data_IF_386123661122
#
_entry.id   IF_386123661122
#
_cell.length_a   1.000
_cell.length_b   1.000
_cell.length_c   1.000
_cell.angle_alpha   90.00
_cell.angle_beta   90.00
_cell.angle_gamma   90.00
#
_symmetry.space_group_name_H-M   'P 1'
#
loop_
_entity.id
_entity.type
_entity.pdbx_description
1 polymer ?
#
# COMPACT_ATOMS: atom_id res chain seq x y z
N UNK A 1 13.40 5.72 -14.38
CA UNK A 1 12.35 5.20 -14.93
C UNK A 1 11.25 5.43 -16.40
N UNK A 2 11.29 5.29 -16.92
CA UNK A 2 10.09 6.35 -18.25
C UNK A 2 9.06 6.89 -17.53
N UNK A 3 8.71 6.66 -16.82
CA UNK A 3 6.87 6.57 -16.35
C UNK A 3 7.17 7.68 -14.88
N UNK A 4 8.39 8.08 -14.31
CA UNK A 4 8.53 9.11 -13.44
C UNK A 4 7.92 8.74 -11.80
N UNK A 5 7.87 7.50 -11.63
CA UNK A 5 7.13 6.87 -10.32
C UNK A 5 8.18 7.65 -9.56
N UNK A 6 7.14 8.25 -7.95
CA UNK A 6 8.18 8.43 -6.99
C UNK A 6 7.40 8.05 -5.92
N UNK A 7 6.75 7.63 -5.66
CA UNK A 7 6.39 6.49 -4.76
C UNK A 7 6.93 4.71 -5.00
N UNK A 8 7.53 4.03 -4.15
CA UNK A 8 7.90 3.10 -4.45
C UNK A 8 8.15 2.18 -3.13
N UNK A 9 7.61 0.76 -3.16
CA UNK A 9 7.55 -0.35 -1.99
C UNK A 9 8.82 -1.11 -1.60
N UNK A 10 9.62 -1.20 -0.91
CA UNK A 10 10.66 -2.11 -0.99
C UNK A 10 10.38 -3.45 0.10
N UNK A 11 10.27 -4.31 -0.56
CA UNK A 11 10.12 -5.79 0.35
C UNK A 11 11.28 -6.10 0.96
N UNK A 12 11.23 -6.41 1.88
CA UNK A 12 12.54 -6.70 3.15
C UNK A 12 12.65 -8.55 3.38
N UNK A 13 13.48 -8.58 4.00
CA UNK A 13 14.02 -10.23 4.14
C UNK A 13 13.11 -10.50 5.82
N UNK A 14 13.21 -9.36 6.66
CA UNK A 14 12.64 -9.11 7.84
C UNK A 14 13.72 -9.77 9.14
N UNK A 15 14.77 -10.87 8.42
CA UNK A 15 15.21 -11.68 9.24
C UNK A 15 17.05 -11.55 9.07
N UNK A 16 17.26 -10.13 8.18
CA UNK A 16 18.37 -9.88 8.04
C UNK A 16 18.86 -8.56 8.20
N UNK A 17 18.75 -7.44 9.23
CA UNK A 17 19.02 -6.31 9.39
C UNK A 17 19.61 -5.98 8.42
N UNK A 18 20.98 -5.49 8.28
CA UNK A 18 21.99 -4.98 7.46
C UNK A 18 21.72 -5.47 5.83
N UNK A 19 21.50 -6.81 5.33
CA UNK A 19 20.65 -6.61 4.18
C UNK A 19 19.74 -5.69 3.98
N UNK A 20 18.61 -5.83 4.99
CA UNK A 20 17.22 -4.96 4.85
C UNK A 20 17.45 -3.19 4.90
N UNK A 21 18.83 -3.20 5.30
CA UNK A 21 19.36 -1.76 5.23
C UNK A 21 20.00 -1.46 4.34
N UNK A 22 20.61 -2.13 3.58
CA UNK A 22 21.40 -1.86 2.50
C UNK A 22 20.85 -1.85 1.10
N UNK A 23 19.61 -2.71 1.46
CA UNK A 23 18.73 -3.15 0.48
C UNK A 23 17.58 -1.53 0.09
N UNK A 24 17.02 -1.32 1.47
CA UNK A 24 16.36 0.47 1.35
C UNK A 24 17.27 1.39 0.84
N UNK A 25 18.48 1.25 1.23
CA UNK A 25 19.38 2.50 0.49
C UNK A 25 19.67 2.54 -0.71
N UNK A 26 20.28 1.49 -0.81
CA UNK A 26 20.39 1.00 -2.53
C UNK A 26 19.19 1.44 -3.49
N UNK A 27 17.59 0.92 -3.29
CA UNK A 27 16.72 1.69 -3.60
C UNK A 27 16.53 2.95 -3.42
N UNK A 28 16.86 3.60 -2.29
CA UNK A 28 16.82 5.04 -2.32
C UNK A 28 17.73 5.89 -3.19
N UNK A 29 18.33 5.50 -3.53
CA UNK A 29 20.04 5.92 -4.07
C UNK A 29 19.76 5.88 -5.62
N UNK A 30 19.31 4.77 -6.11
CA UNK A 30 18.65 4.58 -7.26
C UNK A 30 17.18 5.37 -7.74
N UNK A 31 16.35 5.77 -6.78
CA UNK A 31 15.22 6.09 -6.97
C UNK A 31 15.67 7.41 -6.82
N UNK A 32 16.86 7.89 -6.06
CA UNK A 32 17.02 9.76 -6.55
C UNK A 32 17.80 10.60 -7.38
N UNK A 33 18.37 9.16 -7.91
CA UNK A 33 19.58 9.47 -9.17
C UNK A 33 18.59 9.96 -10.74
N UNK A 34 17.67 9.19 -10.50
CA UNK A 34 16.18 8.79 -11.60
C UNK A 34 15.74 9.65 -11.68
N UNK A 35 15.24 10.60 -10.38
CA UNK A 35 14.22 11.19 -10.33
C UNK A 35 14.88 12.69 -10.44
N UNK A 36 16.13 13.00 -10.10
CA UNK A 36 16.86 13.50 -10.48
C UNK A 36 16.95 14.47 -11.41
N UNK A 37 17.69 13.47 -12.20
CA UNK A 37 17.49 13.73 -13.91
C UNK A 37 16.36 14.12 -14.38
N UNK A 38 14.98 14.17 -13.54
CA UNK A 38 13.68 14.36 -14.25
C UNK A 38 13.11 15.70 -13.47
N UNK A 39 13.87 16.11 -12.56
CA UNK A 39 13.68 17.41 -12.06
C UNK A 39 12.94 17.04 -10.77
N UNK A 40 13.04 16.10 -9.96
CA UNK A 40 12.06 15.52 -9.08
C UNK A 40 12.92 14.96 -7.79
N UNK A 41 12.92 16.28 -7.14
CA UNK A 41 13.84 15.98 -5.57
C UNK A 41 13.61 14.77 -5.22
N UNK A 42 11.99 14.93 -4.73
CA UNK A 42 11.02 14.21 -3.69
C UNK A 42 10.44 12.93 -4.07
N UNK A 43 10.73 12.01 -3.42
CA UNK A 43 10.33 10.32 -3.56
C UNK A 43 10.01 9.95 -1.87
N UNK A 44 9.36 8.97 -2.62
CA UNK A 44 8.94 8.19 -1.06
C UNK A 44 8.86 6.93 -1.21
N UNK A 45 9.38 6.38 0.19
CA UNK A 45 9.37 4.99 -0.01
C UNK A 45 8.22 4.24 1.38
N UNK A 46 7.92 3.10 1.28
CA UNK A 46 7.47 2.25 2.10
C UNK A 46 8.10 0.83 2.38
N UNK A 47 8.17 0.54 3.21
CA UNK A 47 8.97 -0.94 3.33
C UNK A 47 7.96 -1.85 4.08
N UNK A 48 8.46 -3.16 3.55
CA UNK A 48 7.65 -4.55 3.96
C UNK A 48 8.39 -5.78 4.52
N UNK A 49 8.04 -5.99 5.92
CA UNK A 49 9.02 -7.03 6.13
C UNK A 49 8.47 -8.65 5.94
N UNK A 50 6.91 -8.34 5.72
CA UNK A 50 6.26 -9.55 5.51
C UNK A 50 5.95 -10.56 6.56
N UNK A 51 5.82 -10.32 7.78
CA UNK A 51 5.58 -10.67 8.87
C UNK A 51 6.89 -11.06 9.73
N UNK A 52 8.24 -10.80 9.36
CA UNK A 52 9.65 -11.49 9.54
C UNK A 52 10.39 -10.72 10.81
N UNK A 53 10.19 -9.61 11.18
CA UNK A 53 10.58 -9.20 12.47
C UNK A 53 10.57 -10.27 13.34
N UNK A 54 11.11 -10.38 14.02
CA UNK A 54 11.01 -11.53 15.27
C UNK A 54 10.72 -10.54 16.95
N UNK A 55 10.52 -8.97 16.96
CA UNK A 55 9.47 -8.17 17.35
C UNK A 55 10.40 -6.88 17.08
N UNK A 56 9.58 -6.24 17.64
CA UNK A 56 9.55 -4.49 17.68
C UNK A 56 10.98 -3.65 17.68
N UNK A 57 11.83 -4.70 18.99
CA UNK A 57 12.77 -3.97 19.31
C UNK A 57 14.15 -4.07 17.27
N UNK A 58 13.83 -5.36 16.87
CA UNK A 58 14.41 -5.74 15.73
C UNK A 58 14.08 -4.40 14.89
N UNK A 59 12.76 -3.91 14.47
CA UNK A 59 12.26 -3.04 13.77
C UNK A 59 12.45 -1.36 14.21
N UNK A 60 13.20 -1.59 15.37
CA UNK A 60 13.42 0.29 15.62
C UNK A 60 15.44 0.04 15.46
N UNK A 61 15.80 -1.14 15.45
CA UNK A 61 17.56 -1.61 15.19
C UNK A 61 17.18 -1.28 13.55
N UNK A 62 16.55 -1.83 12.59
CA UNK A 62 16.67 -1.64 11.48
C UNK A 62 16.56 -0.13 11.42
N UNK A 63 15.46 0.38 11.28
CA UNK A 63 15.37 2.13 11.48
C UNK A 63 16.72 3.13 12.07
N UNK A 64 16.91 3.06 13.31
CA UNK A 64 18.24 3.29 13.71
C UNK A 64 19.61 3.33 12.92
N UNK A 65 19.70 1.90 12.02
CA UNK A 65 20.96 1.56 10.94
C UNK A 65 20.67 2.15 10.10
N UNK A 66 19.62 1.96 9.78
CA UNK A 66 18.82 3.07 8.18
C UNK A 66 19.04 4.45 7.79
N UNK A 67 18.97 5.11 9.41
CA UNK A 67 19.08 6.65 10.00
C UNK A 67 20.49 6.92 9.71
N UNK A 68 21.24 6.03 10.03
CA UNK A 68 22.85 6.76 10.28
C UNK A 68 23.45 5.93 8.93
N UNK A 69 22.87 5.25 8.46
CA UNK A 69 23.37 4.55 7.17
C UNK A 69 23.53 5.57 5.87
N UNK A 70 22.09 5.43 5.52
CA UNK A 70 21.20 6.61 4.60
C UNK A 70 20.01 7.38 5.07
N UNK A 71 20.76 8.97 5.87
CA UNK A 71 19.28 9.87 6.06
C UNK A 71 19.08 9.87 4.59
N UNK A 72 18.84 9.72 3.55
CA UNK A 72 18.02 9.93 2.34
C UNK A 72 17.26 8.64 2.61
N UNK A 73 17.36 7.29 2.61
CA UNK A 73 16.56 6.16 2.41
C UNK A 73 15.49 6.47 3.77
N UNK A 74 15.92 6.81 4.78
CA UNK A 74 15.16 7.34 6.07
C UNK A 74 13.97 8.72 6.07
N UNK A 75 14.71 9.56 6.18
CA UNK A 75 13.80 10.68 5.39
C UNK A 75 12.75 10.47 4.01
N UNK A 76 12.82 9.57 3.17
CA UNK A 76 12.39 9.11 2.29
C UNK A 76 11.16 8.42 2.56
N UNK A 77 11.29 7.11 3.94
CA UNK A 77 10.32 6.81 4.06
C UNK A 77 9.69 7.29 5.26
N UNK A 78 7.98 6.98 4.66
CA UNK A 78 6.98 6.96 5.01
C UNK A 78 5.87 6.12 6.04
N UNK A 79 6.00 4.98 5.45
CA UNK A 79 5.83 3.91 6.98
C UNK A 79 6.01 2.42 7.00
N UNK A 80 6.41 1.91 7.64
CA UNK A 80 6.47 0.38 8.02
C UNK A 80 5.21 -0.44 7.53
N UNK A 81 5.07 -1.19 6.83
CA UNK A 81 3.81 -2.28 6.88
C UNK A 81 4.34 -3.79 7.75
N UNK A 82 3.20 -3.99 8.83
CA UNK A 82 3.73 -5.38 9.21
C UNK A 82 5.05 -6.02 9.63
N UNK A 83 6.15 -5.49 10.06
CA UNK A 83 6.52 -5.83 10.41
C UNK A 83 6.72 -7.40 11.12
N UNK A 84 5.98 -7.01 12.03
CA UNK A 84 5.98 -8.47 13.08
C UNK A 84 4.50 -9.35 12.50
N UNK A 85 4.11 -10.69 12.99
CA UNK A 85 3.00 -11.48 13.15
C UNK A 85 1.82 -11.03 13.13
N UNK A 86 1.28 -11.39 12.46
CA UNK A 86 -0.19 -11.20 11.94
C UNK A 86 -1.47 -11.86 13.19
N UNK A 87 -1.09 -12.15 13.76
CA UNK A 87 -1.45 -13.16 15.05
C UNK A 87 -1.43 -11.77 16.33
N UNK A 88 -1.95 -10.57 16.55
CA UNK A 88 -1.94 -9.49 17.30
C UNK A 88 -1.99 -9.88 18.72
N UNK A 89 -2.80 -11.26 18.85
CA UNK A 89 -2.87 -11.49 20.49
C UNK A 89 -1.83 -12.91 20.77
N UNK A 90 -0.92 -13.20 20.30
CA UNK A 90 -0.51 -14.20 20.47
C UNK A 90 1.24 -13.67 21.38
N UNK A 91 1.75 -12.46 21.38
CA UNK A 91 2.75 -11.67 21.89
C UNK A 91 2.13 -10.39 22.26
N UNK A 92 0.88 -9.87 21.66
CA UNK A 92 0.75 -8.37 21.84
C UNK A 92 1.54 -7.43 22.00
N UNK A 93 2.65 -7.50 20.71
CA UNK A 93 3.67 -6.61 20.12
C UNK A 93 3.69 -5.22 20.57
N UNK A 94 3.95 -4.35 21.32
CA UNK A 94 3.50 -2.57 21.44
C UNK A 94 4.83 -1.82 20.25
N UNK A 95 3.83 -1.65 19.33
CA UNK A 95 4.43 -0.74 18.18
C UNK A 95 4.35 0.69 18.85
N UNK A 96 4.16 1.26 19.92
CA UNK A 96 4.52 2.67 20.04
C UNK A 96 5.64 3.20 20.28
N UNK A 97 6.72 2.86 20.31
CA UNK A 97 8.32 2.97 20.02
C UNK A 97 8.24 3.17 18.85
N UNK A 98 7.96 2.24 18.15
CA UNK A 98 7.92 2.50 16.80
C UNK A 98 7.63 3.16 15.74
N UNK A 99 6.18 3.45 16.16
CA UNK A 99 5.34 4.46 15.41
C UNK A 99 6.04 6.03 16.18
N UNK A 100 6.46 6.33 17.11
CA UNK A 100 7.13 7.75 17.34
C UNK A 100 7.89 7.73 16.46
N UNK A 101 8.52 7.11 15.85
CA UNK A 101 9.71 7.03 14.48
C UNK A 101 9.27 7.36 13.27
N UNK A 102 8.62 6.40 12.80
CA UNK A 102 7.89 6.52 11.41
C UNK A 102 6.78 5.35 11.64
N UNK A 103 5.34 5.92 11.16
CA UNK A 103 4.12 5.29 10.89
C UNK A 103 4.44 3.66 10.90
N UNK A 104 3.73 3.22 11.25
CA UNK A 104 3.31 1.39 11.41
C UNK A 104 1.83 1.27 10.72
N UNK A 105 1.84 0.58 10.08
CA UNK A 105 0.72 -0.07 8.98
C UNK A 105 0.80 -1.49 9.33
N UNK A 106 -0.63 -1.94 10.27
CA UNK A 106 -1.18 -3.16 10.42
C UNK A 106 -1.80 -3.74 8.69
N UNK A 107 -1.83 -4.88 8.16
CA UNK A 107 -1.92 -5.56 6.81
C UNK A 107 -2.68 -6.85 7.56
N UNK A 108 -1.91 -7.83 7.56
CA UNK A 108 -1.92 -8.88 7.32
C UNK A 108 -2.77 -9.44 9.13
N UNK A 109 -2.93 -8.44 10.29
CA UNK A 109 -3.06 -8.92 11.48
C UNK A 109 -4.14 -8.24 11.54
N UNK A 110 -4.74 -7.24 10.81
CA UNK A 110 -6.29 -6.68 10.83
C UNK A 110 -7.09 -7.79 10.11
N UNK A 111 -7.78 -8.46 10.80
CA UNK A 111 -9.46 -9.31 10.27
C UNK A 111 -10.78 -8.95 10.09
N UNK A 112 -10.82 -7.83 11.17
CA UNK A 112 -11.81 -7.83 11.83
C UNK A 112 -11.98 -5.99 12.76
N UNK A 113 -12.93 -5.77 13.11
CA UNK A 113 -13.11 -4.69 13.99
C UNK A 113 -12.26 -4.93 15.31
N UNK A 114 -12.70 -6.16 15.75
CA UNK A 114 -11.87 -6.30 16.79
C UNK A 114 -10.69 -5.64 16.87
N UNK A 115 -10.06 -7.17 15.99
CA UNK A 115 -8.42 -6.87 15.81
C UNK A 115 -7.82 -5.56 15.33
N UNK A 116 -8.90 -4.64 14.73
CA UNK A 116 -8.40 -3.09 14.17
C UNK A 116 -8.07 -2.38 15.86
N UNK A 117 -9.34 -2.57 16.81
CA UNK A 117 -9.10 -2.14 17.94
C UNK A 117 -8.21 -2.45 18.48
N UNK A 118 -7.97 -3.64 18.96
CA UNK A 118 -6.35 -4.04 18.98
C UNK A 118 -5.35 -3.63 18.60
N UNK A 119 -4.79 -3.35 17.46
CA UNK A 119 -4.10 -2.75 16.43
C UNK A 119 -3.81 -1.64 16.64
N UNK A 120 -4.69 -0.56 16.65
CA UNK A 120 -4.74 0.40 17.46
C UNK A 120 -3.89 1.30 19.21
N UNK A 121 -4.96 -0.06 19.85
CA UNK A 121 -4.67 -0.08 21.61
C UNK A 121 -2.88 -0.56 21.34
N UNK A 122 -2.32 -1.28 20.70
CA UNK A 122 -0.54 -1.82 20.74
C UNK A 122 0.14 -0.97 20.15
N UNK A 123 -0.50 0.38 19.69
CA UNK A 123 0.45 1.39 18.67
C UNK A 123 0.73 1.56 17.56
N UNK A 124 -0.03 0.55 16.82
CA UNK A 124 -0.14 0.47 14.88
C UNK A 124 -0.71 1.98 15.13
N UNK A 125 -0.27 3.09 14.05
CA UNK A 125 -0.59 3.84 13.44
C UNK A 125 -1.67 4.17 12.37
N UNK A 126 -1.97 2.69 11.93
CA UNK A 126 -3.30 2.76 11.18
C UNK A 126 -3.22 1.22 10.23
N UNK A 127 -3.88 1.38 9.22
CA UNK A 127 -3.81 0.25 8.28
C UNK A 127 -3.78 -0.43 6.97
N UNK A 128 -3.86 -1.04 6.17
CA UNK A 128 -3.00 -1.55 4.99
C UNK A 128 -5.10 -2.19 4.60
N UNK A 129 -5.45 -1.18 3.63
CA UNK A 129 -6.98 -1.92 3.27
C UNK A 129 -6.95 -1.95 1.86
N UNK A 130 -7.60 -3.52 1.63
CA UNK A 130 -7.78 -4.03 0.09
C UNK A 130 -8.71 -4.40 -0.15
N UNK A 131 -9.18 -3.94 -1.21
CA UNK A 131 -10.27 -3.53 -2.07
C UNK A 131 -10.81 -5.36 -2.03
N UNK A 132 -9.71 -5.90 -2.75
CA UNK A 132 -9.92 -7.50 -3.38
C UNK A 132 -9.97 -8.51 -1.90
N UNK A 133 -9.60 -8.08 -1.11
CA UNK A 133 -9.71 -8.66 0.30
C UNK A 133 -11.16 -8.69 1.08
N UNK A 134 -11.39 -7.48 1.72
CA UNK A 134 -12.99 -7.70 2.03
C UNK A 134 -13.52 -5.86 1.98
N UNK A 135 -14.27 -5.49 0.26
CA UNK A 135 -15.11 -4.71 0.23
C UNK A 135 -15.87 -3.68 1.61
N UNK A 136 -16.67 -4.41 2.31
CA UNK A 136 -17.38 -3.92 3.41
C UNK A 136 -16.84 -3.72 4.30
N UNK A 137 -15.76 -4.53 4.45
CA UNK A 137 -15.11 -3.94 5.85
C UNK A 137 -13.88 -2.90 5.78
N UNK A 138 -13.42 -2.66 4.19
CA UNK A 138 -13.11 -1.96 3.99
C UNK A 138 -13.56 -0.20 4.10
N UNK A 139 -14.89 -0.58 3.71
CA UNK A 139 -15.61 0.71 3.89
C UNK A 139 -15.58 1.18 5.52
N UNK A 140 -16.15 0.30 6.53
CA UNK A 140 -15.83 0.33 8.12
C UNK A 140 -14.85 0.76 8.23
N UNK A 141 -13.48 0.09 8.19
CA UNK A 141 -12.38 0.80 8.23
C UNK A 141 -11.80 2.29 7.94
N UNK A 142 -11.96 2.64 6.91
CA UNK A 142 -11.95 3.72 6.16
C UNK A 142 -12.95 4.91 7.44
N UNK A 143 -13.95 4.61 7.15
CA UNK A 143 -14.92 5.62 7.70
C UNK A 143 -14.75 5.85 9.45
N UNK A 144 -14.29 5.08 9.67
CA UNK A 144 -13.14 4.79 11.81
C UNK A 144 -12.37 5.68 11.15
N UNK A 145 -11.66 5.38 10.29
CA UNK A 145 -9.81 5.92 10.92
C UNK A 145 -9.77 7.56 9.96
N UNK A 146 -10.78 8.16 8.87
CA UNK A 146 -11.07 9.19 8.56
C UNK A 146 -11.72 9.56 9.91
N UNK A 147 -12.63 9.52 10.36
CA UNK A 147 -13.35 9.68 11.49
C UNK A 147 -12.41 10.19 12.70
N UNK A 148 -10.98 9.23 12.98
CA UNK A 148 -10.29 9.65 13.92
C UNK A 148 -9.01 9.84 13.46
N UNK A 149 -8.58 10.65 12.44
CA UNK A 149 -7.94 11.40 11.94
C UNK A 149 -6.31 10.34 11.95
N UNK A 150 -6.82 8.98 11.84
CA UNK A 150 -5.68 7.52 11.71
C UNK A 150 -5.82 7.59 10.09
N UNK A 151 -4.31 7.35 10.01
CA UNK A 151 -3.72 7.42 8.89
C UNK A 151 -4.06 5.76 7.69
N UNK A 152 -4.27 5.89 6.42
CA UNK A 152 -4.49 4.23 6.00
C UNK A 152 -3.75 4.10 4.54
N UNK A 153 -3.64 3.19 3.99
CA UNK A 153 -2.90 2.74 2.72
C UNK A 153 -4.37 1.94 1.83
N UNK A 154 -4.33 2.19 0.96
CA UNK A 154 -4.94 1.41 -0.59
C UNK A 154 -3.84 0.47 -1.02
N UNK A 155 -4.28 -1.00 -0.67
CA UNK A 155 -3.18 -1.72 -1.19
C UNK A 155 -3.72 -2.82 -2.21
N UNK A 156 -2.65 -4.08 -2.64
CA UNK A 156 -3.20 -4.48 -3.68
C UNK A 156 -2.78 -5.80 -3.46
N UNK A 157 -2.62 -6.52 -3.99
CA UNK A 157 -2.87 -8.01 -4.11
C UNK A 157 -2.32 -8.79 -6.01
N UNK A 158 -1.84 -7.33 -6.03
CA UNK A 158 -1.71 -7.53 -7.86
C UNK A 158 -2.78 -7.56 -8.88
N UNK A 159 -3.87 -7.04 -8.40
CA UNK A 159 -4.95 -6.99 -9.26
C UNK A 159 -4.94 -6.14 -10.56
N UNK A 160 -5.37 -6.66 -11.88
CA UNK A 160 -5.57 -6.25 -12.69
C UNK A 160 -6.76 -5.87 -13.35
N UNK A 161 -7.15 -5.30 -14.43
CA UNK A 161 -8.45 -5.53 -14.81
C UNK A 161 -9.54 -4.50 -14.15
N UNK A 162 -10.36 -5.26 -13.81
CA UNK A 162 -11.94 -4.51 -13.06
C UNK A 162 -11.01 -4.16 -11.50
N UNK A 163 -10.20 -5.38 -10.87
CA UNK A 163 -10.05 -5.32 -10.01
C UNK A 163 -9.21 -4.37 -9.65
N UNK A 164 -8.26 -3.96 -9.80
CA UNK A 164 -7.37 -2.48 -10.09
C UNK A 164 -8.50 -1.15 -10.38
N UNK A 165 -9.26 -1.12 -11.45
CA UNK A 165 -10.46 0.10 -11.19
C UNK A 165 -10.91 0.23 -10.04
N UNK A 166 -11.55 -1.13 -9.06
CA UNK A 166 -12.22 -1.02 -7.80
C UNK A 166 -11.25 -0.52 -6.72
N UNK A 167 -9.90 -0.78 -6.86
CA UNK A 167 -8.90 0.26 -6.13
C UNK A 167 -8.71 1.37 -6.25
N UNK A 168 -8.69 1.88 -7.60
CA UNK A 168 -8.62 3.28 -8.29
C UNK A 168 -9.98 4.11 -7.20
N UNK A 169 -10.83 3.19 -7.27
CA UNK A 169 -12.49 3.90 -7.44
C UNK A 169 -12.46 4.50 -5.66
N UNK A 170 -11.89 3.17 -5.15
CA UNK A 170 -12.19 3.81 -3.81
C UNK A 170 -11.09 4.73 -3.43
N UNK A 171 -9.89 4.77 -3.58
CA UNK A 171 -8.57 5.41 -3.43
C UNK A 171 -9.15 7.18 -3.58
N UNK A 172 -9.81 7.42 -5.00
CA UNK A 172 -10.18 8.33 -5.22
C UNK A 172 -11.56 9.45 -4.48
N UNK A 173 -12.38 8.35 -3.68
CA UNK A 173 -13.45 8.47 -2.73
C UNK A 173 -12.79 8.49 -1.16
N UNK A 174 -11.66 8.45 -0.95
CA UNK A 174 -11.01 8.22 0.32
C UNK A 174 -9.95 8.98 0.81
N UNK A 175 -9.23 9.16 1.63
CA UNK A 175 -7.72 10.03 2.07
C UNK A 175 -6.81 9.37 2.42
N UNK A 176 -6.37 8.33 1.41
CA UNK A 176 -5.37 6.97 1.32
C UNK A 176 -3.77 8.03 1.62
N UNK A 177 -2.78 7.54 2.18
CA UNK A 177 -1.24 7.90 1.84
C UNK A 177 -0.89 7.18 0.36
N UNK A 178 -1.03 8.47 0.21
CA UNK A 178 -0.39 8.54 -1.40
C UNK A 178 -0.70 7.97 -2.42
N UNK A 179 -2.45 7.58 -2.69
CA UNK A 179 -2.77 7.02 -3.47
C UNK A 179 -3.60 5.03 -2.94
N UNK A 180 -2.79 4.69 -4.30
CA UNK A 180 -2.86 2.85 -4.08
C UNK A 180 -2.06 2.47 -4.22
N UNK A 181 -1.61 0.97 -4.19
CA UNK A 181 -0.44 -0.04 -4.69
C UNK A 181 -1.02 -0.32 -6.16
N UNK A 182 -0.11 -0.03 -7.37
CA UNK A 182 -0.32 -0.61 -8.62
C UNK A 182 1.32 -1.20 -9.28
N UNK A 183 1.59 -2.15 -8.42
CA UNK A 183 1.81 -2.91 -9.26
C UNK A 183 2.05 -3.90 -9.67
N UNK A 184 0.38 -4.44 -10.55
CA UNK A 184 0.28 -4.97 -11.51
C UNK A 184 0.60 -4.40 -12.97
N UNK A 185 1.33 -3.47 -12.87
CA UNK A 185 1.53 -2.74 -14.19
C UNK A 185 2.66 -3.30 -14.56
N UNK A 186 3.64 -3.75 -13.29
CA UNK A 186 4.87 -4.93 -13.71
C UNK A 186 4.96 -6.04 -13.91
N UNK A 187 3.97 -6.87 -13.45
CA UNK A 187 3.80 -7.95 -14.16
C UNK A 187 2.71 -8.90 -14.69
N UNK A 188 1.52 -8.29 -15.00
CA UNK A 188 0.72 -8.27 -15.89
C UNK A 188 0.48 -6.92 -16.76
N UNK A 189 0.98 -6.15 -17.51
CA UNK A 189 0.85 -5.20 -18.19
C UNK A 189 -0.25 -5.41 -19.34
N UNK A 190 -0.43 -6.48 -19.51
CA UNK A 190 -0.86 -6.61 -20.92
C UNK A 190 -2.24 -7.64 -20.23
N UNK A 191 -2.70 -7.33 -19.38
CA UNK A 191 -4.05 -8.31 -19.14
C UNK A 191 -5.10 -7.20 -19.39
N UNK A 192 -6.02 -7.62 -19.62
CA UNK A 192 -7.77 -6.97 -19.85
C UNK A 192 -7.80 -5.84 -20.80
N UNK A 193 -6.91 -6.16 -21.65
CA UNK A 193 -6.61 -5.05 -23.01
C UNK A 193 -8.49 -4.24 -22.79
N UNK A 194 -9.25 -4.24 -23.05
CA UNK A 194 -10.32 -4.28 -23.00
C UNK A 194 -10.85 -3.23 -22.23
N UNK A 195 -10.53 -3.68 -20.69
CA UNK A 195 -10.35 -2.68 -19.42
C UNK A 195 -9.73 -1.64 -19.71
N UNK A 196 -8.30 -1.83 -19.94
CA UNK A 196 -7.26 -1.07 -20.06
C UNK A 196 -8.17 0.34 -21.16
N UNK A 197 -8.23 0.04 -22.29
CA UNK A 197 -8.84 0.59 -23.56
C UNK A 197 -10.27 1.51 -22.85
N UNK A 198 -11.32 0.53 -22.36
CA UNK A 198 -11.94 1.60 -21.24
C UNK A 198 -11.61 2.62 -20.16
N UNK A 199 -10.84 2.33 -19.40
CA UNK A 199 -10.19 3.05 -18.00
C UNK A 199 -8.98 3.59 -18.66
N UNK A 200 -8.40 4.10 -19.54
CA UNK A 200 -7.02 4.13 -20.16
C UNK A 200 -6.20 5.44 -19.82
N UNK A 201 -7.17 6.46 -18.72
CA UNK A 201 -6.26 7.31 -17.95
C UNK A 201 -6.14 6.65 -16.20
N UNK A 202 -6.67 5.73 -15.89
CA UNK A 202 -6.12 4.70 -14.99
C UNK A 202 -5.10 3.82 -15.15
N UNK A 203 -4.87 3.18 -16.65
CA UNK A 203 -3.24 2.59 -16.67
C UNK A 203 -2.51 3.48 -17.20
N UNK A 204 -2.15 4.24 -17.64
CA UNK A 204 -1.28 5.03 -18.27
C UNK A 204 -0.93 5.95 -17.20
N UNK A 205 0.79 5.80 -16.27
CA UNK A 205 0.83 6.51 -15.70
C UNK A 205 1.80 8.00 -16.71
N UNK A 206 1.81 9.04 -15.93
CA UNK A 206 2.37 9.91 -16.63
C UNK A 206 2.84 10.68 -15.05
N UNK A 207 4.12 10.77 -14.90
CA UNK A 207 4.78 11.71 -13.85
C UNK A 207 4.32 11.14 -12.72
N UNK A 208 4.47 9.91 -12.63
CA UNK A 208 4.20 9.04 -11.37
C UNK A 208 2.99 9.20 -10.84
N UNK A 209 1.71 9.76 -11.55
CA UNK A 209 0.17 9.55 -11.21
C UNK A 209 -0.33 9.03 -12.98
N UNK A 210 -1.80 8.70 -11.81
CA UNK A 210 -3.09 8.13 -13.14
C UNK A 210 -3.96 9.33 -12.77
N UNK A 211 -4.78 8.98 -13.93
CA UNK A 211 -5.96 10.04 -13.71
C UNK A 211 -7.26 9.50 -13.63
N UNK A 212 -8.24 9.73 -12.53
CA UNK A 212 -9.42 9.04 -12.72
C UNK A 212 -10.46 9.42 -12.78
N UNK A 213 -10.12 10.29 -13.86
CA UNK A 213 -11.15 11.19 -14.88
C UNK A 213 -12.14 9.63 -16.22
N UNK A 214 -11.61 8.46 -15.92
CA UNK A 214 -12.47 7.86 -16.72
C UNK A 214 -13.39 6.90 -15.53
N UNK A 215 -13.36 7.61 -14.29
CA UNK A 215 -14.16 7.37 -13.56
C UNK A 215 -15.87 7.88 -13.56
N UNK A 216 -16.76 7.33 -13.44
CA UNK A 216 -18.19 7.97 -12.86
C UNK A 216 -18.25 8.69 -11.61
N UNK A 217 -19.00 9.76 -11.27
CA UNK A 217 -18.91 10.36 -9.91
C UNK A 217 -19.65 9.30 -9.19
N UNK A 218 -21.04 8.55 -9.71
CA UNK A 218 -21.74 7.83 -8.79
C UNK A 218 -21.50 6.44 -8.79
N UNK A 219 -21.76 5.40 -7.33
CA UNK A 219 -21.75 4.46 -6.86
C UNK A 219 -20.10 4.22 -6.89
N UNK A 220 -19.69 3.46 -7.27
CA UNK A 220 -17.91 2.99 -7.50
C UNK A 220 -17.77 3.52 -9.40
N UNK A 221 -18.17 4.11 -9.47
CA UNK A 221 -17.43 4.66 -10.64
C UNK A 221 -17.00 3.60 -12.21
N UNK A 222 -17.50 2.63 -11.81
CA UNK A 222 -17.04 1.89 -13.23
C UNK A 222 -18.65 1.37 -13.49
N UNK A 223 -18.68 0.51 -14.61
CA UNK A 223 -19.61 -0.57 -14.88
C UNK A 223 -19.38 -1.89 -15.95
N UNK A 224 -19.77 -2.70 -15.91
CA UNK A 224 -19.62 -4.13 -16.94
C UNK A 224 -20.79 -4.44 -17.91
N UNK A 225 -21.25 -2.82 -17.76
CA UNK A 225 -21.77 -3.35 -19.12
C UNK A 225 -21.21 -3.20 -20.60
N UNK A 226 -21.42 -3.80 -21.23
CA UNK A 226 -20.85 -4.08 -22.75
C UNK A 226 -20.26 -5.65 -22.57
N UNK A 227 -19.54 -6.04 -21.11
CA UNK A 227 -19.23 -7.06 -21.01
C UNK A 227 -19.24 -8.37 -21.32
N UNK A 228 -19.48 -9.51 -22.05
CA UNK A 228 -19.88 -10.69 -22.11
C UNK A 228 -19.23 -11.53 -20.80
N UNK A 229 -20.03 -11.85 -20.17
CA UNK A 229 -20.33 -12.43 -18.52
C UNK A 229 -20.94 -13.56 -18.89
N UNK A 230 -20.25 -14.93 -19.54
CA UNK A 230 -20.73 -15.74 -20.23
C UNK A 230 -22.21 -15.84 -19.20
N UNK A 231 -23.42 -15.94 -20.07
CA UNK A 231 -24.65 -16.39 -19.78
C UNK A 231 -24.45 -17.31 -18.29
N UNK A 232 -24.24 -16.38 -16.83
CA UNK A 232 -24.00 -18.10 -15.72
C UNK A 232 -25.11 -17.47 -15.32
N UNK A 233 -26.22 -18.00 -14.99
CA UNK A 233 -27.18 -18.51 -14.10
C UNK A 233 -27.01 -19.03 -12.85
N UNK A 234 -27.23 -18.15 -12.05
CA UNK A 234 -27.71 -18.14 -10.89
C UNK A 234 -28.62 -18.80 -10.07
N UNK A 235 -28.39 -20.35 -9.39
CA UNK A 235 -29.89 -20.79 -8.82
C UNK A 235 -30.48 -19.22 -8.32
N UNK A 236 -31.46 -18.92 -7.83
CA UNK A 236 -32.42 -17.99 -6.96
C UNK A 236 -32.58 -18.71 -5.76
N UNK A 237 -31.62 -18.78 -4.84
CA UNK A 237 -32.12 -19.49 -3.39
C UNK A 237 -32.50 -18.61 -1.71
#
# INVERSE_FOLDING_TARGET
GREGIFCLKVKLSGTNIDWDVERTKAVAEVAHEALKQKGRERFFLSVDSNEMNPNPEATLEYLRKLRRSSPLAFNSLLYLEQPTERDLHRHMFSMHKVSEIKPVLADEGVTGLDSFELALKLGWSGVAVKTCKWHSSSLLYISKMEHLGIPYSIQDLTCSGLALVHSASLAARSNPIKGFEYNARQYLPFAYPEIQKRHETLFKVKDGKISTESLQPFGLGFFIEGWNLSNTKFLAG
#
